data_IF_206075289924
#
_entry.id   IF_206075289924
#
_cell.length_a   1.000
_cell.length_b   1.000
_cell.length_c   1.000
_cell.angle_alpha   90.00
_cell.angle_beta   90.00
_cell.angle_gamma   90.00
#
_symmetry.space_group_name_H-M   'P 1'
#
loop_
_entity.id
_entity.type
_entity.pdbx_description
1 polymer ?
#
# COMPACT_ATOMS: atom_id res chain seq x y z
N UNK A 1 -25.31 16.47 -17.12
CA UNK A 1 -24.61 17.73 -16.88
C UNK A 1 -24.10 17.48 -15.27
N UNK A 2 -23.47 16.65 -14.92
CA UNK A 2 -23.18 16.54 -13.23
C UNK A 2 -21.59 15.30 -13.53
N UNK A 3 -20.50 16.35 -13.04
CA UNK A 3 -19.31 15.92 -12.37
C UNK A 3 -18.43 16.78 -12.13
N UNK A 4 -18.56 17.11 -10.87
CA UNK A 4 -18.20 17.96 -10.21
C UNK A 4 -17.23 16.99 -8.88
N UNK A 5 -16.38 15.76 -9.35
CA UNK A 5 -16.08 14.27 -8.16
C UNK A 5 -15.04 15.85 -6.83
N UNK A 6 -14.78 16.82 -7.30
CA UNK A 6 -13.89 17.43 -6.11
C UNK A 6 -14.86 18.22 -5.34
N UNK A 7 -15.95 18.54 -5.26
CA UNK A 7 -16.81 19.49 -4.98
C UNK A 7 -17.38 18.33 -3.12
N UNK A 8 -17.75 16.87 -3.50
CA UNK A 8 -18.29 16.29 -2.41
C UNK A 8 -17.26 15.66 -1.80
N UNK A 9 -15.75 15.68 -1.52
CA UNK A 9 -15.10 15.31 -1.16
C UNK A 9 -14.88 15.86 0.39
N UNK A 10 -14.61 14.82 1.15
CA UNK A 10 -14.36 15.30 2.55
C UNK A 10 -12.83 15.45 2.41
N UNK A 11 -12.29 16.85 2.00
CA UNK A 11 -10.81 17.03 2.12
C UNK A 11 -9.94 16.59 2.97
N UNK A 12 -10.76 17.11 4.45
CA UNK A 12 -10.55 17.50 5.61
C UNK A 12 -9.96 16.06 6.39
N UNK A 13 -10.69 14.73 6.23
CA UNK A 13 -10.86 13.61 6.49
C UNK A 13 -9.83 12.93 5.84
N UNK A 14 -9.90 13.48 4.27
CA UNK A 14 -9.04 12.80 3.35
C UNK A 14 -7.23 12.94 3.34
N UNK A 15 -7.15 14.26 4.05
CA UNK A 15 -5.71 14.65 4.32
C UNK A 15 -5.64 14.09 5.91
N UNK A 16 -6.14 14.33 6.64
CA UNK A 16 -5.58 13.45 8.06
C UNK A 16 -5.67 11.67 7.16
N UNK A 17 -6.35 11.11 6.46
CA UNK A 17 -6.02 9.45 6.18
C UNK A 17 -4.81 9.59 5.62
N UNK A 18 -4.75 10.19 4.78
CA UNK A 18 -3.26 10.49 3.54
C UNK A 18 -1.95 10.88 4.09
N UNK A 19 -2.50 12.01 5.11
CA UNK A 19 -1.33 12.17 6.26
C UNK A 19 -0.91 10.88 6.86
N UNK A 20 -1.72 10.59 7.47
CA UNK A 20 -1.07 8.94 8.31
C UNK A 20 -0.89 7.81 7.20
N UNK A 21 -1.43 7.96 6.67
CA UNK A 21 -0.62 6.96 5.60
C UNK A 21 0.66 6.99 5.05
N UNK A 22 0.97 8.52 4.53
CA UNK A 22 2.21 8.80 3.88
C UNK A 22 3.58 9.01 5.46
N UNK A 23 2.86 9.19 6.68
CA UNK A 23 3.97 8.96 7.66
C UNK A 23 4.29 7.45 8.38
N UNK A 24 3.64 6.79 7.84
CA UNK A 24 3.78 5.74 8.40
C UNK A 24 5.05 4.83 6.60
N UNK A 25 4.58 5.40 5.54
CA UNK A 25 5.53 4.62 4.54
C UNK A 25 6.62 5.39 5.10
N UNK A 26 7.38 7.19 4.97
CA UNK A 26 8.16 7.48 5.29
C UNK A 26 9.11 7.05 6.19
N UNK A 27 8.03 6.71 7.39
CA UNK A 27 8.49 5.58 8.95
C UNK A 27 9.35 4.40 7.77
N UNK A 28 8.53 3.72 7.32
CA UNK A 28 8.69 2.52 6.95
C UNK A 28 10.25 2.38 5.90
N UNK A 29 10.13 3.17 4.98
CA UNK A 29 11.55 3.09 4.75
C UNK A 29 12.55 3.59 5.08
N UNK A 30 12.61 4.21 6.18
CA UNK A 30 13.94 4.61 6.85
C UNK A 30 15.06 5.25 5.96
N UNK A 31 14.78 6.28 5.21
CA UNK A 31 16.12 5.90 4.29
C UNK A 31 16.83 7.22 5.31
N UNK A 32 18.07 6.84 5.55
CA UNK A 32 18.87 7.89 6.27
C UNK A 32 18.90 9.19 5.98
N UNK A 33 18.97 9.46 4.67
CA UNK A 33 18.87 10.81 4.31
C UNK A 33 17.66 11.68 4.18
N UNK A 34 16.50 10.90 4.35
CA UNK A 34 15.00 11.64 5.06
C UNK A 34 15.18 11.60 6.57
N UNK A 35 16.44 11.52 6.81
CA UNK A 35 16.04 11.77 8.91
C UNK A 35 16.35 13.44 8.95
N UNK A 36 15.24 14.18 9.70
CA UNK A 36 15.50 15.21 9.62
C UNK A 36 14.33 15.94 8.68
N UNK A 37 13.85 15.30 8.22
CA UNK A 37 13.33 15.94 7.11
C UNK A 37 11.48 14.98 6.58
N UNK A 38 11.19 14.16 7.98
CA UNK A 38 10.40 13.05 7.39
C UNK A 38 9.26 13.90 7.19
N UNK A 39 8.73 14.80 8.02
CA UNK A 39 7.58 15.89 7.62
C UNK A 39 7.22 16.74 6.52
N UNK A 40 8.41 17.37 6.24
CA UNK A 40 8.38 17.92 5.02
C UNK A 40 8.26 17.27 4.19
N UNK A 41 8.82 16.17 4.01
CA UNK A 41 8.66 14.47 2.48
C UNK A 41 7.60 14.02 3.17
N UNK A 42 6.78 14.50 3.98
CA UNK A 42 5.13 13.52 4.05
C UNK A 42 4.67 14.60 3.75
N UNK A 43 4.60 16.00 3.94
CA UNK A 43 3.65 17.52 3.15
C UNK A 43 4.26 17.35 1.74
N UNK A 44 5.22 17.05 0.82
CA UNK A 44 5.77 17.32 -0.56
C UNK A 44 4.90 15.85 -0.94
N UNK A 45 4.78 15.11 -0.61
CA UNK A 45 4.45 13.53 -0.94
C UNK A 45 2.90 13.83 -1.14
N UNK A 46 1.93 14.19 0.00
CA UNK A 46 0.60 14.51 0.09
C UNK A 46 0.24 15.75 -0.75
N UNK A 47 1.32 16.73 -1.58
CA UNK A 47 0.93 17.95 -2.01
C UNK A 47 1.36 17.27 -3.58
N UNK A 48 2.24 16.52 -3.57
CA UNK A 48 2.23 16.34 -5.39
C UNK A 48 1.33 14.65 -5.13
N UNK A 49 0.44 13.91 -4.65
CA UNK A 49 -0.17 13.07 -4.95
C UNK A 49 -1.66 14.18 -4.91
N UNK A 50 -2.18 15.10 -4.37
CA UNK A 50 -2.96 15.85 -4.72
C UNK A 50 -3.29 16.36 -6.12
N UNK A 51 -1.79 17.19 -5.95
CA UNK A 51 -1.81 17.99 -7.73
C UNK A 51 -1.90 16.50 -9.08
N UNK A 52 -1.37 15.52 -8.63
CA UNK A 52 -1.27 14.80 -9.54
C UNK A 52 -3.12 14.39 -10.03
N UNK A 53 -3.98 14.12 -8.55
CA UNK A 53 -5.44 13.31 -9.03
C UNK A 53 -5.95 15.33 -9.57
N UNK A 54 -5.78 16.41 -9.02
CA UNK A 54 -6.45 17.35 -9.75
C UNK A 54 -5.57 17.33 -11.36
N UNK A 55 -4.56 17.15 -11.41
CA UNK A 55 -4.19 17.26 -13.01
C UNK A 55 -4.95 16.45 -13.78
N UNK A 56 -5.32 15.34 -13.19
CA UNK A 56 -6.14 14.39 -14.52
C UNK A 56 -7.56 14.63 -14.32
N UNK A 57 -8.49 15.20 -13.82
CA UNK A 57 -9.41 16.36 -13.85
C UNK A 57 -10.51 16.58 -15.04
N UNK A 58 -9.16 17.52 -15.60
CA UNK A 58 -9.40 18.51 -17.08
C UNK A 58 -9.55 16.93 -18.44
N UNK A 59 -8.63 15.94 -17.86
CA UNK A 59 -8.67 14.81 -18.94
C UNK A 59 -9.64 13.46 -18.82
N UNK A 60 -10.49 13.76 -17.66
CA UNK A 60 -11.40 13.21 -17.57
C UNK A 60 -13.13 13.86 -17.93
N UNK A 61 -13.17 15.28 -17.49
CA UNK A 61 -13.82 16.32 -18.23
C UNK A 61 -14.26 15.79 -19.63
N UNK A 62 -12.91 16.09 -20.44
CA UNK A 62 -12.87 15.94 -21.85
C UNK A 62 -12.92 14.17 -22.18
N UNK A 63 -13.65 13.68 -20.97
CA UNK A 63 -13.76 12.02 -21.39
C UNK A 63 -12.64 11.13 -22.10
N UNK A 64 -11.56 11.85 -22.25
CA UNK A 64 -10.37 11.32 -22.50
C UNK A 64 -9.99 10.12 -21.57
N UNK A 65 -10.41 10.00 -20.73
CA UNK A 65 -10.15 9.22 -19.31
C UNK A 65 -11.07 8.68 -18.36
N UNK A 66 -11.46 7.62 -18.02
CA UNK A 66 -12.41 6.96 -16.63
C UNK A 66 -12.40 7.76 -15.84
N UNK A 67 -13.76 8.21 -15.04
CA UNK A 67 -13.33 9.30 -13.92
C UNK A 67 -13.04 7.87 -12.59
N UNK A 68 -12.40 8.34 -11.86
CA UNK A 68 -12.18 7.09 -10.86
C UNK A 68 -13.39 6.85 -10.22
N UNK A 69 -13.53 5.49 -10.06
CA UNK A 69 -14.90 4.72 -9.56
C UNK A 69 -14.61 5.27 -8.00
N UNK A 70 -13.36 5.22 -7.15
CA UNK A 70 -12.70 5.13 -5.87
C UNK A 70 -12.05 6.52 -5.88
N UNK A 71 -12.25 7.89 -6.06
CA UNK A 71 -11.00 9.81 -5.60
C UNK A 71 -10.19 9.12 -4.53
N UNK A 72 -10.35 8.56 -3.32
CA UNK A 72 -9.71 8.18 -2.16
C UNK A 72 -9.07 7.78 -2.67
N UNK A 73 -9.14 6.38 -3.58
CA UNK A 73 -8.16 5.05 -3.27
C UNK A 73 -7.30 5.47 -4.19
N UNK A 74 -7.96 6.08 -5.17
CA UNK A 74 -6.95 6.34 -6.10
C UNK A 74 -5.69 7.69 -5.60
N UNK A 75 -5.85 8.55 -4.94
CA UNK A 75 -5.24 9.68 -3.93
C UNK A 75 -4.48 8.81 -3.39
N UNK A 76 -4.76 7.52 -2.39
CA UNK A 76 -3.75 6.75 -1.81
C UNK A 76 -2.48 5.82 -2.42
N UNK A 77 -3.02 5.71 -3.65
CA UNK A 77 -2.35 4.65 -4.95
C UNK A 77 -1.20 5.78 -5.36
N UNK A 78 -1.62 6.44 -5.59
CA UNK A 78 -0.71 7.94 -6.15
C UNK A 78 -0.04 8.36 -4.93
N UNK A 79 -0.24 8.28 -3.67
CA UNK A 79 0.67 8.67 -2.82
C UNK A 79 1.75 7.29 -2.50
N UNK A 80 1.59 6.25 -1.98
CA UNK A 80 2.04 5.26 -2.56
C UNK A 80 3.46 5.32 -3.66
N UNK A 81 2.27 5.49 -4.91
CA UNK A 81 3.57 4.86 -5.96
C UNK A 81 4.57 5.82 -6.14
N UNK A 82 4.45 7.52 -5.53
CA UNK A 82 5.27 8.66 -5.65
C UNK A 82 6.27 8.60 -3.93
N UNK A 83 6.14 7.71 -3.23
CA UNK A 83 6.38 7.61 -2.32
C UNK A 83 7.96 6.25 -2.45
N UNK A 84 7.30 5.68 -3.30
CA UNK A 84 7.97 3.76 -3.36
C UNK A 84 9.10 4.38 -4.60
N UNK A 85 8.82 5.47 -5.51
CA UNK A 85 9.86 5.87 -6.79
C UNK A 85 10.13 6.55 -5.92
N UNK A 86 10.48 7.61 -4.97
CA UNK A 86 11.12 8.60 -4.67
C UNK A 86 12.01 7.63 -3.60
N UNK A 87 12.02 6.98 -2.43
CA UNK A 87 12.75 5.92 -1.80
C UNK A 87 13.96 5.02 -3.25
N UNK A 88 12.99 4.35 -4.40
CA UNK A 88 14.11 3.59 -5.79
C UNK A 88 15.01 4.81 -6.07
N UNK A 89 14.82 6.04 -6.09
CA UNK A 89 15.69 6.93 -6.27
C UNK A 89 16.81 7.34 -5.13
N UNK A 90 16.89 7.40 -4.27
CA UNK A 90 17.17 7.56 -3.62
C UNK A 90 18.54 6.09 -3.05
N UNK A 91 17.55 4.86 -3.23
CA UNK A 91 18.51 3.87 -3.42
C UNK A 91 19.45 4.03 -4.29
N UNK A 92 18.91 4.30 -5.74
CA UNK A 92 19.58 4.34 -6.62
C UNK A 92 21.34 5.39 -6.54
N UNK A 93 20.72 6.31 -5.98
CA UNK A 93 21.95 7.60 -5.60
C UNK A 93 23.14 6.93 -5.20
N UNK A 94 22.72 6.03 -3.83
CA UNK A 94 23.71 5.63 -2.63
C UNK A 94 24.31 4.64 -3.47
N UNK A 95 23.55 3.77 -4.05
CA UNK A 95 24.88 2.86 -4.91
C UNK A 95 25.88 2.97 -5.43
N UNK A 96 25.77 4.31 -5.83
CA UNK A 96 26.82 5.13 -6.61
C UNK A 96 28.02 4.99 -5.70
N UNK A 97 27.62 5.42 -4.80
CA UNK A 97 28.28 6.29 -3.40
C UNK A 97 28.97 5.46 -1.81
N UNK A 98 28.59 3.99 -2.01
CA UNK A 98 29.04 2.91 -1.50
C UNK A 98 28.76 3.12 0.30
N UNK A 99 27.89 3.51 0.64
CA UNK A 99 27.18 3.56 2.28
C UNK A 99 25.73 2.81 2.29
N UNK A 100 25.90 1.75 2.98
CA UNK A 100 24.51 0.78 2.95
C UNK A 100 23.21 1.49 4.06
N UNK A 101 22.73 1.58 3.42
CA UNK A 101 21.30 2.45 4.37
C UNK A 101 20.90 1.19 5.56
N UNK A 102 20.68 1.84 6.37
CA UNK A 102 19.68 0.80 7.70
C UNK A 102 18.55 0.46 7.24
N UNK A 103 17.98 -0.72 7.57
CA UNK A 103 16.74 -1.67 7.56
C UNK A 103 15.59 -0.74 8.43
N UNK A 104 14.29 -1.16 8.02
CA UNK A 104 13.47 0.35 8.20
C UNK A 104 12.91 -0.31 9.55
N UNK A 105 12.92 1.03 10.94
CA UNK A 105 12.28 0.38 11.85
C UNK A 105 11.05 0.52 12.28
N UNK A 106 10.79 -0.69 12.93
CA UNK A 106 9.72 -1.05 13.60
C UNK A 106 9.06 -0.64 15.35
N UNK A 107 7.97 0.42 14.85
CA UNK A 107 8.00 1.02 16.45
C UNK A 107 8.26 2.48 16.80
N UNK A 108 7.40 3.15 17.69
CA UNK A 108 5.50 2.87 18.55
C UNK A 108 5.96 4.23 18.78
N UNK A 109 4.80 5.31 18.32
CA UNK A 109 3.77 6.10 18.45
C UNK A 109 1.98 5.95 19.04
N UNK A 110 1.33 5.35 19.32
CA UNK A 110 -0.25 5.62 19.27
C UNK A 110 -0.86 4.94 20.58
N UNK A 111 -1.83 5.32 21.23
CA UNK A 111 -2.10 4.67 22.73
C UNK A 111 -2.55 3.18 22.35
N UNK A 112 -2.13 2.46 23.53
CA UNK A 112 -1.86 0.92 24.21
C UNK A 112 -3.50 0.01 23.98
N UNK A 113 -4.38 0.87 24.38
CA UNK A 113 -5.78 0.11 23.59
C UNK A 113 -6.08 0.69 22.40
N UNK A 114 -6.17 1.68 21.65
CA UNK A 114 -6.55 1.71 20.65
C UNK A 114 -5.85 0.70 19.46
N UNK A 115 -4.00 0.35 19.90
CA UNK A 115 -3.70 -0.35 19.05
C UNK A 115 -4.02 -1.84 19.30
N UNK A 116 -4.36 -2.21 20.94
CA UNK A 116 -5.05 -3.86 20.90
C UNK A 116 -6.29 -3.82 20.14
N UNK A 117 -7.36 -2.28 20.02
CA UNK A 117 -8.44 -2.68 18.98
C UNK A 117 -8.56 -2.89 17.41
N UNK A 118 -7.59 -2.06 17.23
CA UNK A 118 -6.90 -2.10 15.65
C UNK A 118 -6.01 -3.28 15.63
N UNK A 119 -5.59 -4.04 16.72
CA UNK A 119 -4.70 -4.77 16.40
C UNK A 119 -5.45 -6.44 15.88
N UNK A 120 -6.54 -6.15 16.34
CA UNK A 120 -7.28 -7.30 17.20
C UNK A 120 -8.29 -7.18 15.52
N UNK A 121 -8.73 -6.23 15.21
CA UNK A 121 -9.52 -6.17 13.76
C UNK A 121 -8.70 -6.16 12.65
N UNK A 122 -7.36 -5.75 12.71
CA UNK A 122 -6.64 -5.95 11.67
C UNK A 122 -5.88 -7.81 11.65
N UNK A 123 -6.00 -8.36 12.98
CA UNK A 123 -6.02 -9.99 12.91
C UNK A 123 -7.09 -10.29 12.53
N UNK A 124 -8.35 -9.86 12.19
CA UNK A 124 -9.13 -11.03 11.73
C UNK A 124 -9.88 -10.62 10.31
N UNK A 125 -9.17 -9.54 9.51
CA UNK A 125 -9.04 -8.87 8.62
C UNK A 125 -7.98 -10.04 7.86
N UNK A 126 -6.83 -9.84 8.66
CA UNK A 126 -5.62 -10.68 7.77
C UNK A 126 -5.80 -12.25 7.97
N UNK A 127 -6.56 -12.59 8.57
CA UNK A 127 -6.82 -14.20 8.65
C UNK A 127 -8.04 -14.54 7.54
N UNK A 128 -9.16 -13.63 7.82
CA UNK A 128 -9.90 -14.08 6.50
C UNK A 128 -8.98 -13.78 5.03
N UNK A 129 -8.31 -12.66 4.75
CA UNK A 129 -7.61 -12.49 3.77
C UNK A 129 -6.57 -13.55 2.99
N UNK A 130 -5.89 -14.00 4.41
CA UNK A 130 -5.40 -15.08 4.11
C UNK A 130 -5.75 -16.75 3.49
N UNK A 131 -7.13 -17.16 4.45
CA UNK A 131 -8.17 -17.88 3.77
C UNK A 131 -8.24 -17.83 2.62
N UNK A 132 -8.67 -16.36 1.67
CA UNK A 132 -9.14 -16.29 0.68
C UNK A 132 -7.98 -16.76 -0.18
N UNK A 133 -6.98 -15.73 -0.11
CA UNK A 133 -5.46 -16.35 -0.95
C UNK A 133 -5.77 -17.49 -1.47
N UNK A 134 -5.12 -18.24 -0.18
CA UNK A 134 -5.17 -19.61 -0.37
C UNK A 134 -6.14 -20.67 -1.53
N UNK A 135 -7.25 -19.96 -1.63
CA UNK A 135 -8.45 -20.80 -2.71
C UNK A 135 -8.05 -19.60 -3.81
N UNK A 136 -7.17 -18.51 -4.01
CA UNK A 136 -6.86 -18.08 -5.65
C UNK A 136 -6.28 -18.91 -6.66
N UNK A 137 -6.80 -18.82 -8.02
CA UNK A 137 -5.60 -19.75 -8.83
C UNK A 137 -3.97 -19.18 -8.71
N UNK A 138 -3.38 -20.18 -9.04
CA UNK A 138 -2.03 -20.42 -8.54
C UNK A 138 -0.97 -19.21 -9.62
N UNK A 139 -1.36 -18.68 -10.82
CA UNK A 139 -0.95 -17.58 -11.46
C UNK A 139 -0.85 -16.10 -10.18
N UNK A 140 -2.27 -16.00 -10.01
CA UNK A 140 -2.66 -14.50 -8.86
C UNK A 140 -2.82 -15.09 -7.30
N UNK A 141 -2.20 -16.03 -6.91
CA UNK A 141 -2.01 -16.56 -5.93
C UNK A 141 -0.77 -15.92 -5.69
N UNK A 142 0.68 -16.61 -6.59
CA UNK A 142 1.77 -16.43 -6.22
C UNK A 142 1.98 -14.68 -6.90
N UNK A 143 1.37 -14.61 -7.66
CA UNK A 143 1.79 -12.47 -7.91
C UNK A 143 1.30 -11.78 -6.53
N UNK A 144 0.55 -12.08 -5.72
CA UNK A 144 0.22 -11.36 -4.90
C UNK A 144 0.98 -11.75 -3.88
N UNK A 145 1.37 -12.75 -3.75
CA UNK A 145 2.58 -13.38 -2.16
C UNK A 145 3.65 -12.74 -2.72
N UNK A 146 4.09 -12.45 -3.96
CA UNK A 146 5.67 -12.06 -4.22
C UNK A 146 5.32 -10.47 -4.15
N UNK A 147 4.31 -9.49 -4.51
CA UNK A 147 4.28 -8.54 -3.88
C UNK A 147 4.20 -8.37 -2.25
N UNK A 148 3.16 -8.63 -2.17
CA UNK A 148 2.69 -8.40 -0.32
C UNK A 148 4.33 -8.66 0.18
N UNK A 149 5.23 -10.11 -0.48
CA UNK A 149 6.55 -10.55 0.00
C UNK A 149 7.55 -8.94 -0.13
N UNK A 150 7.85 -8.69 -1.31
CA UNK A 150 8.48 -7.15 -1.79
C UNK A 150 8.19 -6.14 -0.94
N UNK A 151 6.73 -5.99 -0.45
CA UNK A 151 6.36 -4.91 0.47
C UNK A 151 6.31 -4.51 2.10
N UNK A 152 6.89 -6.40 2.12
CA UNK A 152 7.25 -6.40 3.72
C UNK A 152 8.73 -6.50 4.11
N UNK A 153 9.00 -6.11 6.12
CA UNK A 153 10.16 -6.59 6.37
C UNK A 153 9.52 -7.60 6.85
N UNK A 154 10.92 -8.55 6.86
CA UNK A 154 10.85 -10.08 7.75
C UNK A 154 12.21 -9.68 8.86
N UNK A 155 11.86 -8.88 9.62
CA UNK A 155 12.52 -8.45 11.19
C UNK A 155 12.20 -9.83 11.83
N UNK A 156 12.85 -9.74 13.46
CA UNK A 156 13.27 -10.84 14.41
C UNK A 156 11.38 -11.27 14.50
N UNK A 157 10.21 -10.11 14.59
CA UNK A 157 9.23 -10.49 15.05
C UNK A 157 8.52 -10.39 13.70
N UNK A 158 7.15 -11.49 13.31
CA UNK A 158 6.11 -11.20 12.39
C UNK A 158 5.64 -10.40 12.54
N UNK A 159 4.66 -9.74 11.54
CA UNK A 159 3.55 -8.91 11.82
C UNK A 159 2.47 -9.57 11.29
N UNK A 160 1.46 -8.70 12.22
CA UNK A 160 -0.08 -9.64 12.13
C UNK A 160 -0.64 -10.35 10.94
N UNK A 161 -0.19 -9.54 9.50
CA UNK A 161 -0.67 -9.89 8.33
C UNK A 161 0.62 -11.24 7.96
N UNK A 162 1.70 -11.52 8.26
CA UNK A 162 2.67 -12.12 8.35
C UNK A 162 2.05 -13.55 9.47
N UNK A 163 1.86 -13.33 10.38
CA UNK A 163 1.39 -14.59 11.43
C UNK A 163 -0.02 -14.99 10.60
N UNK A 164 -0.93 -14.52 10.31
CA UNK A 164 -1.74 -14.42 9.78
C UNK A 164 -1.62 -15.81 8.47
N UNK A 165 -0.94 -15.11 7.40
CA UNK A 165 -1.12 -16.45 6.57
C UNK A 165 0.25 -17.52 6.57
N UNK A 166 1.13 -17.54 7.83
CA UNK A 166 2.01 -18.53 8.45
C UNK A 166 0.88 -19.01 9.23
N UNK A 167 -0.34 -18.77 9.58
CA UNK A 167 -1.23 -19.68 10.23
C UNK A 167 -1.77 -20.42 9.05
N UNK A 168 -2.03 -20.18 7.99
CA UNK A 168 -2.87 -20.75 6.80
C UNK A 168 -1.61 -21.48 6.05
N UNK A 169 -0.59 -21.68 6.22
CA UNK A 169 0.78 -22.88 6.09
C UNK A 169 1.75 -21.70 4.85
N UNK A 170 1.11 -20.40 4.91
CA UNK A 170 2.01 -19.37 3.50
C UNK A 170 2.94 -18.93 4.33
N UNK A 171 4.29 -19.38 3.94
CA UNK A 171 5.63 -18.76 4.72
C UNK A 171 5.57 -17.52 3.41
N UNK A 172 5.21 -16.28 3.74
CA UNK A 172 6.01 -14.43 2.90
C UNK A 172 7.26 -14.85 2.31
N UNK A 173 8.04 -15.48 3.45
CA UNK A 173 9.79 -14.72 2.93
C UNK A 173 10.06 -15.83 2.06
N UNK A 174 9.27 -16.90 1.51
CA UNK A 174 9.61 -17.88 0.45
C UNK A 174 9.63 -17.53 -1.03
N UNK A 175 8.96 -16.14 -0.88
CA UNK A 175 8.61 -14.83 -1.73
C UNK A 175 9.39 -13.94 -2.44
N UNK A 176 10.62 -13.84 -1.74
CA UNK A 176 11.29 -12.48 -1.76
C UNK A 176 12.41 -12.20 -2.86
N UNK A 177 13.05 -13.98 -2.94
CA UNK A 177 13.77 -14.11 -3.71
C UNK A 177 13.73 -14.33 -5.37
N UNK A 178 12.21 -13.63 -6.15
CA UNK A 178 11.93 -13.92 -7.35
C UNK A 178 13.18 -13.10 -8.45
N UNK A 179 13.65 -14.09 -9.37
CA UNK A 179 14.37 -13.26 -10.12
C UNK A 179 13.69 -12.95 -11.73
N UNK A 180 13.41 -11.90 -11.85
CA UNK A 180 12.78 -11.00 -12.96
C UNK A 180 13.23 -10.88 -13.86
N UNK A 181 12.59 -11.46 -15.59
CA UNK A 181 13.03 -11.43 -16.84
C UNK A 181 11.52 -10.59 -16.85
N UNK A 182 12.16 -9.28 -18.32
CA UNK A 182 11.39 -8.76 -18.40
C UNK A 182 9.48 -8.80 -18.54
N UNK A 183 9.74 -9.89 -19.82
CA UNK A 183 8.65 -10.56 -19.83
C UNK A 183 7.89 -10.96 -19.00
N UNK A 184 8.19 -11.66 -17.46
CA UNK A 184 7.56 -12.18 -16.80
C UNK A 184 7.05 -11.02 -15.90
N UNK A 185 7.65 -9.87 -15.80
CA UNK A 185 6.96 -8.74 -14.81
C UNK A 185 5.90 -8.06 -15.74
N UNK A 186 5.84 -8.11 -17.12
CA UNK A 186 4.66 -7.52 -17.32
C UNK A 186 3.41 -8.91 -17.01
N UNK A 187 3.49 -9.67 -17.24
CA UNK A 187 2.45 -10.72 -17.13
C UNK A 187 2.30 -10.98 -14.99
N UNK A 188 3.38 -10.50 -14.54
CA UNK A 188 2.97 -10.65 -12.96
C UNK A 188 2.13 -9.52 -12.75
N UNK A 189 2.72 -8.15 -12.80
CA UNK A 189 1.73 -7.05 -12.84
C UNK A 189 0.22 -7.22 -12.98
N UNK A 190 -0.34 -7.88 -14.19
CA UNK A 190 -1.36 -8.19 -14.63
C UNK A 190 -2.01 -9.26 -13.80
N UNK A 191 -1.40 -10.10 -13.43
CA UNK A 191 -1.37 -11.06 -12.53
C UNK A 191 -2.04 -10.66 -11.29
N UNK A 192 -1.18 -9.59 -10.51
CA UNK A 192 -1.28 -9.00 -9.11
C UNK A 192 -2.14 -8.01 -9.23
N UNK A 193 -2.96 -7.27 -10.30
CA UNK A 193 -3.68 -6.23 -10.74
C UNK A 193 -5.56 -6.93 -10.54
N UNK A 194 -4.97 -8.54 -11.10
CA UNK A 194 -6.37 -9.13 -11.08
C UNK A 194 -6.49 -9.53 -9.88
N UNK A 195 -5.26 -10.33 -8.89
CA UNK A 195 -5.54 -10.87 -7.57
C UNK A 195 -6.41 -9.69 -6.45
N UNK A 196 -5.74 -8.28 -6.63
CA UNK A 196 -6.58 -7.84 -5.85
C UNK A 196 -7.84 -6.84 -6.05
N UNK A 197 -7.85 -7.21 -7.39
CA UNK A 197 -9.74 -7.07 -7.86
C UNK A 197 -10.53 -7.89 -7.39
N UNK A 198 -9.92 -9.05 -7.24
CA UNK A 198 -10.43 -10.26 -6.64
C UNK A 198 -10.82 -9.96 -5.47
N UNK A 199 -9.88 -10.10 -4.45
CA UNK A 199 -9.94 -9.69 -3.21
C UNK A 199 -10.96 -8.76 -2.76
N UNK A 200 -10.65 -7.32 -3.30
CA UNK A 200 -11.76 -6.39 -3.41
C UNK A 200 -13.10 -6.63 -3.56
N UNK A 201 -13.42 -7.58 -4.35
CA UNK A 201 -14.73 -8.52 -5.24
C UNK A 201 -15.25 -9.13 -4.21
N UNK A 202 -14.48 -9.43 -3.31
CA UNK A 202 -15.14 -10.87 -2.44
C UNK A 202 -15.95 -10.56 -1.76
N UNK A 203 -17.41 -11.39 -1.45
CA UNK A 203 -18.64 -11.00 -0.10
C UNK A 203 -18.10 -10.93 0.87
N UNK A 204 -16.74 -11.64 1.42
CA UNK A 204 -16.58 -11.75 2.71
C UNK A 204 -15.69 -10.39 3.45
N UNK A 205 -15.03 -9.85 2.40
CA UNK A 205 -14.11 -8.98 2.34
C UNK A 205 -14.96 -7.81 2.60
N UNK A 206 -16.25 -7.58 1.07
CA UNK A 206 -17.05 -6.20 1.69
C UNK A 206 -18.12 -6.80 2.97
N UNK A 207 -18.41 -7.48 3.45
CA UNK A 207 -18.71 -7.65 4.37
C UNK A 207 -18.16 -7.18 5.94
N UNK A 208 -16.84 -7.89 6.04
CA UNK A 208 -16.07 -7.18 7.14
C UNK A 208 -16.13 -5.93 7.35
N UNK A 209 -15.44 -5.30 5.72
CA UNK A 209 -15.66 -3.98 5.78
C UNK A 209 -16.78 -2.80 6.12
N UNK A 210 -18.17 -3.52 5.59
CA UNK A 210 -19.18 -3.09 5.88
C UNK A 210 -19.92 -3.12 7.31
N UNK A 211 -19.10 -3.87 8.11
CA UNK A 211 -19.63 -4.49 9.62
C UNK A 211 -18.72 -3.55 10.44
N UNK A 212 -17.96 -2.68 10.01
CA UNK A 212 -17.06 -2.45 10.84
C UNK A 212 -17.18 -0.63 10.53
N UNK A 213 -17.68 -0.34 10.03
CA UNK A 213 -17.91 1.59 9.23
C UNK A 213 -18.25 1.86 10.21
N UNK A 214 -18.70 2.14 11.56
CA UNK A 214 -19.65 2.30 12.54
C UNK A 214 -18.49 2.91 14.04
#
# INVERSE_FOLDING_TARGET
METRPLLSLNWEEIYRRLRRLVRRLVAHYSVAAWRGQEEDLVEDIIQESIRRFIERQPRVERGEIEPARAPEQMLFTIACNYCRDRYRRERRLIHTGGESLPEPKTGDVEEPAERALEGIYQQELFALVAREVDHFPRGQRRALLIDLAELMSFDDEPTLLQSAFLEQGIDLSHYRDWPEDGRQHALRVALRNHAYRRLAGLPSIRAYIAGHEH
#
